data_IF_569251458401
#
_entry.id   IF_569251458401
#
_cell.length_a   1.000
_cell.length_b   1.000
_cell.length_c   1.000
_cell.angle_alpha   90.00
_cell.angle_beta   90.00
_cell.angle_gamma   90.00
#
_symmetry.space_group_name_H-M   'P 1'
#
loop_
_entity.id
_entity.type
_entity.pdbx_description
1 polymer ?
#
# COMPACT_ATOMS: atom_id res chain seq x y z
N UNK A 1 -1.90 -7.66 -24.46
CA UNK A 1 -2.94 -7.99 -23.52
C UNK A 1 -2.36 -6.61 -22.95
N UNK A 2 -3.83 -6.22 -22.29
CA UNK A 2 -4.12 -4.70 -21.45
C UNK A 2 -3.72 -4.93 -20.14
N UNK A 3 -3.18 -4.68 -18.96
CA UNK A 3 -3.11 -4.49 -17.34
C UNK A 3 -3.75 -3.22 -17.08
N UNK A 4 -4.57 -3.64 -16.25
CA UNK A 4 -4.38 -2.48 -15.07
C UNK A 4 -3.80 -2.40 -13.96
N UNK A 5 -3.81 -1.52 -13.41
CA UNK A 5 -3.09 -1.18 -12.08
C UNK A 5 -3.66 -0.44 -11.13
N UNK A 6 -3.31 -0.22 -9.82
CA UNK A 6 -4.29 0.56 -8.94
C UNK A 6 -3.41 0.21 -7.59
N UNK A 7 -3.22 1.52 -6.89
CA UNK A 7 -2.73 1.29 -5.49
C UNK A 7 -4.18 2.18 -4.71
N UNK A 8 -4.32 1.19 -3.25
CA UNK A 8 -5.57 1.66 -3.11
C UNK A 8 -5.15 1.52 -1.26
N UNK A 9 -6.12 2.63 -0.32
CA UNK A 9 -5.85 2.53 0.82
C UNK A 9 -5.12 3.61 1.38
N UNK A 10 -4.10 2.97 2.09
CA UNK A 10 -2.97 4.16 2.50
C UNK A 10 -2.00 3.75 1.66
N UNK A 11 -1.10 5.18 1.58
CA UNK A 11 0.36 5.01 0.77
C UNK A 11 1.26 4.25 1.82
N UNK A 12 2.02 4.03 1.36
CA UNK A 12 3.52 3.17 1.53
C UNK A 12 4.63 3.03 1.06
N UNK A 13 5.42 3.31 1.63
CA UNK A 13 6.93 3.22 0.40
C UNK A 13 7.26 2.49 -0.03
N UNK A 14 7.55 2.15 -1.32
CA UNK A 14 7.54 1.14 -2.10
C UNK A 14 6.57 0.81 -3.30
N UNK A 15 5.39 1.53 -2.64
CA UNK A 15 4.23 1.37 -3.94
C UNK A 15 4.59 1.84 -5.27
N UNK A 16 5.44 2.75 -5.41
CA UNK A 16 6.03 3.43 -6.89
C UNK A 16 6.84 2.33 -7.40
N UNK A 17 7.82 1.33 -6.69
CA UNK A 17 8.39 0.60 -7.18
C UNK A 17 7.97 -0.69 -7.47
N UNK A 18 6.51 -1.19 -7.28
CA UNK A 18 5.93 -2.33 -7.63
C UNK A 18 5.32 -1.62 -8.79
N UNK A 19 4.40 -0.54 -8.73
CA UNK A 19 4.07 0.61 -10.34
C UNK A 19 5.15 0.27 -11.46
N UNK A 20 6.05 0.39 -10.74
CA UNK A 20 7.48 0.40 -11.94
C UNK A 20 7.55 -0.81 -12.19
N UNK A 21 7.67 -2.05 -11.48
CA UNK A 21 7.91 -3.55 -12.05
C UNK A 21 6.56 -3.67 -12.82
N UNK A 22 5.66 -3.75 -11.96
CA UNK A 22 5.01 -4.03 -13.57
C UNK A 22 4.45 -3.46 -14.90
N UNK A 23 5.05 -2.02 -14.80
CA UNK A 23 5.02 -1.38 -15.97
C UNK A 23 5.91 -1.99 -17.01
N UNK A 24 7.06 -2.14 -16.50
CA UNK A 24 8.26 -2.05 -17.10
C UNK A 24 8.44 -3.49 -17.42
N UNK A 25 8.25 -4.60 -16.72
CA UNK A 25 7.78 -6.20 -16.97
C UNK A 25 6.41 -5.98 -18.18
N UNK A 26 5.44 -5.66 -17.94
CA UNK A 26 4.53 -5.81 -18.63
C UNK A 26 4.91 -5.21 -20.36
N UNK A 27 5.72 -4.07 -20.14
CA UNK A 27 6.39 -3.60 -21.82
C UNK A 27 6.95 -4.80 -22.44
N UNK A 28 8.58 -5.21 -21.63
CA UNK A 28 9.10 -6.42 -21.84
C UNK A 28 8.21 -7.55 -22.53
N UNK A 29 7.05 -7.33 -22.09
CA UNK A 29 5.99 -8.87 -22.92
C UNK A 29 5.38 -7.79 -24.02
N UNK A 30 5.51 -6.33 -24.49
CA UNK A 30 4.59 -6.10 -25.28
C UNK A 30 3.13 -6.01 -25.27
N UNK A 31 2.52 -5.61 -23.72
CA UNK A 31 1.30 -5.46 -23.05
C UNK A 31 1.37 -3.96 -22.62
N UNK A 32 0.56 -3.39 -22.96
CA UNK A 32 -0.16 -2.54 -22.40
C UNK A 32 -0.93 -2.13 -21.46
N UNK A 33 -0.22 -1.26 -20.59
CA UNK A 33 -0.90 -0.43 -18.78
C UNK A 33 -1.84 0.23 -19.10
N UNK A 34 -2.40 0.40 -17.92
CA UNK A 34 -3.62 1.47 -17.43
C UNK A 34 -3.64 1.68 -16.34
N UNK A 35 -2.90 2.90 -15.85
CA UNK A 35 -2.90 2.92 -14.30
C UNK A 35 -4.23 3.37 -13.55
N UNK A 36 -4.44 3.06 -12.74
CA UNK A 36 -5.90 4.02 -12.07
C UNK A 36 -5.65 4.70 -11.24
N UNK A 37 -6.21 5.40 -11.34
CA UNK A 37 -6.03 7.11 -9.84
C UNK A 37 -7.10 6.57 -8.71
N UNK A 38 -6.13 6.93 -7.79
CA UNK A 38 -7.50 7.28 -6.50
C UNK A 38 -7.52 5.64 -6.44
N UNK A 39 -7.19 4.17 -6.82
CA UNK A 39 -7.93 3.73 -6.39
C UNK A 39 -9.24 2.65 -6.80
N UNK A 40 -9.73 1.99 -5.76
CA UNK A 40 -11.28 1.79 -6.10
C UNK A 40 -12.07 3.06 -6.80
N UNK A 41 -11.71 4.04 -5.73
CA UNK A 41 -12.86 5.22 -6.61
C UNK A 41 -12.40 5.97 -7.71
N UNK A 42 -10.98 6.07 -8.00
CA UNK A 42 -10.95 6.28 -9.54
C UNK A 42 -11.15 5.24 -10.39
N UNK A 43 -11.50 3.75 -9.89
CA UNK A 43 -12.01 2.75 -10.78
C UNK A 43 -13.33 3.07 -11.35
N UNK A 44 -14.29 3.10 -10.06
CA UNK A 44 -15.90 3.45 -10.17
C UNK A 44 -15.59 4.58 -11.32
N UNK A 45 -14.86 5.60 -11.22
CA UNK A 45 -14.91 7.37 -12.11
C UNK A 45 -14.48 6.60 -13.44
N UNK A 46 -13.86 5.90 -13.46
CA UNK A 46 -13.29 5.81 -15.07
C UNK A 46 -11.80 6.56 -14.93
N UNK A 47 -11.10 6.89 -13.96
CA UNK A 47 -9.86 7.90 -14.34
C UNK A 47 -8.50 6.71 -14.24
N UNK A 48 -8.55 6.43 -15.87
CA UNK A 48 -7.57 5.64 -16.09
C UNK A 48 -6.75 6.72 -17.05
N UNK A 49 -5.24 6.12 -16.99
CA UNK A 49 -4.31 6.75 -17.48
C UNK A 49 -3.26 5.62 -18.28
N UNK A 50 -2.89 5.97 -19.44
CA UNK A 50 -1.46 5.38 -19.82
C UNK A 50 -0.45 4.82 -19.07
N UNK A 51 0.33 4.20 -18.88
CA UNK A 51 1.70 3.78 -18.34
C UNK A 51 2.40 3.45 -19.31
N UNK A 52 3.35 4.38 -19.81
CA UNK A 52 3.95 3.94 -20.34
C UNK A 52 5.91 3.59 -19.33
N UNK A 53 6.85 2.66 -20.04
CA UNK A 53 8.14 2.87 -19.07
C UNK A 53 8.63 4.73 -18.50
N UNK A 54 8.44 5.55 -19.64
CA UNK A 54 8.61 6.98 -19.35
C UNK A 54 8.39 7.24 -18.26
N UNK A 55 6.10 7.23 -18.37
CA UNK A 55 5.60 7.33 -17.01
C UNK A 55 6.02 7.05 -15.87
N UNK A 56 6.78 5.89 -15.85
CA UNK A 56 7.83 5.46 -14.45
C UNK A 56 9.24 5.75 -14.25
N UNK A 57 9.80 6.62 -14.86
CA UNK A 57 11.24 6.89 -14.88
C UNK A 57 11.22 7.91 -13.86
N UNK A 58 12.31 7.51 -12.76
CA UNK A 58 13.15 8.31 -12.05
C UNK A 58 11.28 8.66 -10.80
N UNK A 59 10.61 7.35 -10.11
CA UNK A 59 9.84 6.93 -9.10
C UNK A 59 10.12 6.24 -8.11
N UNK A 60 10.88 5.40 -8.69
CA UNK A 60 11.62 4.12 -7.46
C UNK A 60 11.58 4.70 -5.81
N UNK A 61 12.26 5.86 -6.25
CA UNK A 61 13.04 6.79 -4.78
C UNK A 61 12.50 7.53 -4.19
N UNK A 62 10.90 7.75 -5.38
CA UNK A 62 9.38 8.62 -4.32
C UNK A 62 8.77 7.58 -3.31
N UNK A 63 8.82 8.48 -2.28
CA UNK A 63 7.23 8.31 -1.27
C UNK A 63 5.71 7.98 -1.85
N UNK A 64 5.35 7.55 -1.43
CA UNK A 64 3.90 7.49 -1.35
C UNK A 64 3.55 6.43 -2.92
N UNK A 65 2.47 7.44 -3.41
CA UNK A 65 2.32 6.84 -4.76
C UNK A 65 1.39 7.78 -5.88
N UNK A 66 2.44 7.33 -7.14
CA UNK A 66 1.99 8.25 -8.33
C UNK A 66 0.56 8.09 -8.87
N UNK A 67 -0.15 7.17 -8.73
CA UNK A 67 -1.59 7.14 -9.09
C UNK A 67 -2.35 7.59 -7.68
N UNK A 68 -2.15 7.77 -6.93
CA UNK A 68 -2.62 8.68 -5.69
C UNK A 68 -3.67 7.55 -4.97
N UNK A 69 -4.08 7.57 -4.21
CA UNK A 69 -4.49 6.57 -3.26
C UNK A 69 -5.79 7.13 -2.46
N UNK A 70 -6.55 6.58 -2.66
CA UNK A 70 -8.17 6.75 -1.78
C UNK A 70 -8.52 5.76 -0.96
N UNK A 71 -9.25 5.85 0.46
CA UNK A 71 -9.86 5.21 0.90
C UNK A 71 -11.57 5.19 -0.02
N UNK A 72 -11.85 3.46 -0.22
CA UNK A 72 -13.42 3.80 -0.96
C UNK A 72 -14.36 2.88 -0.45
N UNK A 73 -15.11 2.86 0.49
CA UNK A 73 -15.79 2.01 1.35
C UNK A 73 -17.03 1.74 0.14
N UNK A 74 -17.67 2.89 -0.50
CA UNK A 74 -18.44 2.39 -1.26
C UNK A 74 -18.22 2.04 -2.11
N UNK A 75 -17.05 1.30 -2.56
CA UNK A 75 -16.68 0.45 -3.25
C UNK A 75 -17.25 -1.44 -2.89
N UNK A 76 -17.64 -1.40 -1.42
CA UNK A 76 -17.93 -3.01 -0.88
C UNK A 76 -19.89 -3.09 -1.50
N UNK A 77 -20.26 -1.87 -2.15
CA UNK A 77 -21.27 -1.80 -2.52
C UNK A 77 -21.65 -2.40 -3.67
N UNK A 78 -22.41 -3.44 -3.99
CA UNK A 78 -22.84 -3.94 -5.47
C UNK A 78 -22.88 -3.35 -6.29
N UNK A 79 -23.62 -2.10 -6.64
CA UNK A 79 -24.00 -1.22 -7.90
C UNK A 79 -22.58 -0.74 -8.17
N UNK A 80 -21.42 -0.44 -7.11
CA UNK A 80 -20.27 0.36 -7.31
C UNK A 80 -19.05 -0.66 -8.14
N UNK A 81 -19.38 -1.90 -7.73
CA UNK A 81 -18.60 -2.83 -8.28
C UNK A 81 -18.69 -3.68 -9.40
N UNK A 82 -19.81 -3.34 -9.79
CA UNK A 82 -20.92 -3.97 -11.22
C UNK A 82 -20.03 -2.90 -11.94
N UNK A 83 -20.03 -1.48 -11.83
CA UNK A 83 -19.80 -0.15 -12.42
C UNK A 83 -18.12 -0.01 -12.48
N UNK A 84 -16.98 -0.85 -11.70
CA UNK A 84 -15.59 -0.97 -11.51
C UNK A 84 -15.24 -1.55 -12.75
N UNK A 85 -16.43 -2.80 -12.56
CA UNK A 85 -16.29 -3.87 -13.70
C UNK A 85 -16.53 -3.64 -15.13
N UNK A 86 -17.51 -2.98 -15.30
CA UNK A 86 -18.08 -2.04 -16.76
C UNK A 86 -17.14 -1.22 -17.07
N UNK A 87 -16.20 -0.85 -15.93
CA UNK A 87 -14.97 0.46 -16.54
C UNK A 87 -13.87 -0.75 -17.34
N UNK A 88 -13.63 -1.52 -16.40
CA UNK A 88 -12.41 -2.51 -16.74
C UNK A 88 -12.75 -2.93 -18.30
N UNK A 89 -13.74 -3.49 -18.55
CA UNK A 89 -14.18 -4.02 -19.73
C UNK A 89 -14.38 -3.34 -20.61
N UNK A 90 -14.76 -2.20 -20.72
CA UNK A 90 -14.85 -1.04 -21.37
C UNK A 90 -13.91 -0.40 -22.29
N UNK A 91 -12.63 -0.80 -21.40
CA UNK A 91 -11.50 0.06 -21.41
C UNK A 91 -10.32 -1.56 -21.36
N UNK A 92 -10.94 -2.52 -22.16
CA UNK A 92 -10.34 -3.77 -22.57
C UNK A 92 -9.30 -4.29 -21.10
N UNK A 93 -9.42 -4.22 -20.59
CA UNK A 93 -8.58 -4.83 -19.38
C UNK A 93 -8.81 -6.24 -19.12
N UNK A 94 -7.68 -6.78 -19.27
CA UNK A 94 -7.84 -8.25 -19.01
C UNK A 94 -7.51 -8.96 -18.08
N UNK A 95 -6.58 -7.99 -16.78
CA UNK A 95 -6.05 -8.51 -15.72
C UNK A 95 -5.33 -7.25 -15.16
N UNK A 96 -6.19 -7.21 -13.76
CA UNK A 96 -5.73 -5.74 -12.76
C UNK A 96 -4.71 -6.08 -11.45
N UNK A 97 -4.08 -5.72 -11.34
CA UNK A 97 -2.40 -5.80 -10.13
C UNK A 97 -3.67 -4.54 -8.99
N UNK A 98 -3.65 -5.06 -7.74
CA UNK A 98 -3.84 -4.23 -6.66
C UNK A 98 -2.83 -4.15 -5.84
N UNK A 99 -2.60 -3.02 -5.60
CA UNK A 99 -1.23 -2.51 -4.53
C UNK A 99 -1.98 -1.99 -3.20
N UNK A 100 -1.98 -2.43 -2.18
CA UNK A 100 -1.95 -2.19 -1.10
C UNK A 100 -2.22 -3.28 0.03
N UNK A 101 -2.83 -2.63 1.34
CA UNK A 101 -3.04 -3.23 2.47
C UNK A 101 -4.65 -4.19 2.68
N UNK A 102 -5.03 -4.83 3.71
CA UNK A 102 -5.90 -5.81 3.95
C UNK A 102 -7.05 -5.28 2.99
N UNK A 103 -7.78 -4.03 3.43
CA UNK A 103 -8.80 -3.42 2.75
C UNK A 103 -9.22 -2.96 1.18
N UNK A 104 -7.50 -3.39 0.50
CA UNK A 104 -7.65 -3.45 -0.72
C UNK A 104 -7.79 -4.80 -1.17
N UNK A 105 -7.12 -5.49 -0.86
CA UNK A 105 -7.18 -6.99 -1.26
C UNK A 105 -8.30 -7.59 -0.64
N UNK A 106 -9.37 -6.92 0.00
CA UNK A 106 -10.30 -7.41 0.20
C UNK A 106 -11.82 -7.49 -1.66
N UNK A 107 -11.02 -5.99 -1.18
CA UNK A 107 -12.11 -5.40 -2.59
C UNK A 107 -11.55 -6.26 -3.96
N UNK A 108 -10.21 -6.15 -4.02
CA UNK A 108 -9.74 -7.19 -5.13
C UNK A 108 -10.11 -8.37 -5.09
N UNK A 109 -10.53 -9.54 -4.11
CA UNK A 109 -11.44 -10.32 -4.35
C UNK A 109 -12.49 -10.52 -4.26
N UNK A 110 -13.54 -9.32 -4.08
CA UNK A 110 -15.04 -9.36 -4.11
C UNK A 110 -14.70 -9.26 -6.04
N UNK A 111 -13.93 -7.94 -6.67
CA UNK A 111 -14.22 -7.55 -7.72
C UNK A 111 -14.00 -8.81 -8.52
N UNK A 112 -12.81 -9.73 -8.21
CA UNK A 112 -12.41 -10.80 -9.09
C UNK A 112 -13.88 -12.13 -9.26
N UNK A 113 -14.66 -12.05 -7.78
CA UNK A 113 -15.81 -12.64 -7.85
C UNK A 113 -17.01 -12.60 -9.00
N UNK A 114 -16.63 -11.30 -9.97
CA UNK A 114 -17.48 -10.66 -10.32
C UNK A 114 -17.32 -10.33 -12.00
N UNK A 115 -16.09 -10.36 -12.16
CA UNK A 115 -15.12 -9.95 -13.52
C UNK A 115 -14.13 -11.48 -13.67
N UNK A 116 -14.38 -11.71 -15.08
CA UNK A 116 -14.02 -12.79 -15.77
C UNK A 116 -12.42 -12.71 -16.03
N UNK A 117 -11.58 -10.90 -15.88
CA UNK A 117 -10.59 -11.14 -15.99
C UNK A 117 -9.77 -11.46 -14.54
N UNK A 118 -8.17 -11.51 -14.63
CA UNK A 118 -7.00 -12.41 -13.23
C UNK A 118 -7.40 -10.60 -12.82
N UNK A 119 -7.20 -10.97 -11.24
CA UNK A 119 -6.93 -9.91 -10.27
C UNK A 119 -5.48 -10.69 -9.84
N UNK A 120 -4.31 -10.03 -9.61
CA UNK A 120 -3.39 -10.23 -8.51
C UNK A 120 -3.42 -8.80 -7.54
N UNK A 121 -3.20 -9.19 -6.56
CA UNK A 121 -3.11 -8.74 -5.04
C UNK A 121 -1.45 -8.62 -5.08
N UNK A 122 -0.77 -7.21 -4.53
CA UNK A 122 0.34 -6.99 -4.15
C UNK A 122 0.18 -6.36 -2.54
N UNK A 123 0.42 -7.13 -1.64
CA UNK A 123 0.74 -6.44 -0.14
C UNK A 123 1.73 -5.23 0.04
N UNK A 124 1.13 -3.96 0.45
CA UNK A 124 1.85 -2.77 0.99
C UNK A 124 1.21 -1.80 1.68
N UNK A 125 1.68 -2.03 2.39
CA UNK A 125 1.14 -1.55 3.92
C UNK A 125 2.18 -1.06 4.93
N UNK A 126 2.31 -0.25 5.53
CA UNK A 126 3.29 -0.34 6.88
C UNK A 126 3.13 -0.94 7.82
N UNK A 127 1.70 -1.25 8.30
CA UNK A 127 1.08 -2.17 9.51
C UNK A 127 1.43 -3.34 9.56
N UNK A 128 1.57 -4.01 8.58
CA UNK A 128 2.27 -5.06 8.27
C UNK A 128 1.10 -6.00 8.65
N UNK A 129 -0.21 -5.87 9.10
CA UNK A 129 -1.49 -6.83 9.11
C UNK A 129 -1.98 -7.20 7.90
N UNK A 130 -1.72 -7.76 7.04
CA UNK A 130 -1.88 -8.77 6.23
C UNK A 130 -1.64 -9.83 6.45
N UNK A 131 -2.91 -10.61 6.62
CA UNK A 131 -2.79 -11.95 6.93
C UNK A 131 -2.33 -13.24 5.83
N UNK A 132 -1.44 -13.79 5.75
CA UNK A 132 -0.84 -14.54 5.36
C UNK A 132 0.43 -13.77 4.16
N UNK A 133 1.16 -13.29 4.55
CA UNK A 133 2.12 -12.15 4.27
C UNK A 133 3.14 -12.17 5.54
N UNK A 134 4.43 -12.82 5.16
CA UNK A 134 5.37 -12.66 6.15
C UNK A 134 5.74 -10.92 6.49
N UNK A 135 6.16 -9.83 5.29
CA UNK A 135 6.54 -8.97 5.43
C UNK A 135 5.44 -8.00 4.17
N UNK A 136 4.99 -6.88 4.56
CA UNK A 136 4.44 -6.10 3.54
C UNK A 136 5.17 -5.01 3.01
N UNK A 137 5.39 -4.44 1.92
CA UNK A 137 5.95 -3.43 1.00
C UNK A 137 5.71 -2.20 2.17
N UNK A 138 6.52 -1.89 2.24
CA UNK A 138 7.11 -0.57 2.74
C UNK A 138 7.09 -0.47 4.24
N UNK A 139 6.72 -1.83 5.40
CA UNK A 139 6.89 -2.32 6.29
C UNK A 139 8.22 -1.65 6.99
N UNK A 140 9.46 -2.54 6.70
CA UNK A 140 11.26 -2.69 6.85
C UNK A 140 11.43 -1.05 6.42
N UNK A 141 11.06 -0.24 5.04
CA UNK A 141 11.12 1.10 5.55
C UNK A 141 10.49 2.09 6.38
N UNK A 142 9.33 1.76 7.25
CA UNK A 142 8.45 2.27 8.41
C UNK A 142 9.60 2.48 9.41
N UNK A 143 9.92 0.99 9.69
CA UNK A 143 10.85 1.06 11.21
C UNK A 143 11.70 1.18 11.05
N UNK A 144 12.92 1.10 9.85
CA UNK A 144 13.93 2.09 9.79
C UNK A 144 13.83 3.48 9.83
N UNK A 145 12.37 4.19 8.98
CA UNK A 145 12.35 6.02 9.52
C UNK A 145 11.95 5.82 11.22
N UNK A 146 11.53 4.86 11.78
CA UNK A 146 11.14 5.02 13.45
C UNK A 146 12.43 4.87 14.19
N UNK A 147 13.25 4.32 13.92
CA UNK A 147 14.23 3.85 14.69
C UNK A 147 15.43 4.84 14.34
N UNK A 148 15.60 5.42 13.13
CA UNK A 148 16.78 6.30 12.97
C UNK A 148 15.89 7.95 13.66
N UNK A 149 14.60 8.03 14.12
CA UNK A 149 13.93 8.90 14.67
C UNK A 149 14.17 9.15 16.47
N UNK A 150 14.31 7.49 16.91
CA UNK A 150 14.05 7.35 18.36
C UNK A 150 15.76 7.17 18.48
N UNK A 151 16.83 7.15 17.85
CA UNK A 151 18.11 6.88 17.89
C UNK A 151 18.41 8.23 18.49
N UNK A 152 18.12 9.60 17.45
CA UNK A 152 18.30 11.20 17.57
C UNK A 152 17.12 11.51 18.74
N UNK A 153 16.33 11.29 19.33
CA UNK A 153 15.50 11.05 20.43
C UNK A 153 16.33 10.37 22.09
N UNK A 154 17.11 9.49 21.86
CA UNK A 154 17.89 8.92 22.83
C UNK A 154 18.82 9.88 23.70
N UNK A 155 19.47 10.28 22.44
CA UNK A 155 20.91 11.16 22.57
C UNK A 155 20.36 12.15 23.73
N UNK A 156 19.59 12.71 23.41
CA UNK A 156 18.63 13.64 24.19
C UNK A 156 18.06 13.46 25.33
N UNK A 157 17.55 12.35 25.58
CA UNK A 157 16.74 11.45 26.33
C UNK A 157 17.82 11.77 27.59
N UNK A 158 18.89 10.69 27.37
CA UNK A 158 20.29 10.37 28.01
C UNK A 158 20.93 12.25 28.26
N UNK A 159 20.78 12.64 27.92
CA UNK A 159 22.00 13.95 28.17
C UNK A 159 21.01 15.07 28.87
N UNK A 160 19.48 14.77 29.12
CA UNK A 160 19.01 15.96 29.83
C UNK A 160 17.59 15.19 30.98
N UNK A 161 18.58 13.50 31.37
CA UNK A 161 17.72 12.62 31.94
C UNK A 161 16.10 12.71 32.35
N UNK A 162 15.64 12.81 30.75
CA UNK A 162 14.02 12.92 30.28
C UNK A 162 13.09 11.81 30.20
N UNK A 163 12.05 11.33 30.15
CA UNK A 163 11.61 10.06 29.49
C UNK A 163 10.83 10.82 28.59
N UNK A 164 10.45 10.34 27.49
CA UNK A 164 10.07 10.59 26.19
C UNK A 164 8.91 9.63 25.80
N UNK A 165 7.97 9.74 25.35
CA UNK A 165 6.76 8.84 24.95
C UNK A 165 7.08 8.98 23.34
N UNK A 166 6.87 7.78 22.26
CA UNK A 166 7.25 7.82 21.19
C UNK A 166 6.11 7.32 20.46
N UNK A 167 5.39 8.14 19.40
CA UNK A 167 4.27 6.83 19.17
C UNK A 167 3.93 6.77 17.78
N UNK A 168 4.39 5.75 17.41
CA UNK A 168 4.38 5.53 15.85
C UNK A 168 3.59 5.15 15.36
N UNK A 169 3.54 4.93 13.74
CA UNK A 169 2.17 4.25 13.41
C UNK A 169 1.94 2.62 13.44
N UNK A 170 0.67 2.45 12.87
CA UNK A 170 0.59 0.74 13.13
C UNK A 170 -1.13 0.72 13.36
N UNK A 171 -1.58 1.99 13.46
CA UNK A 171 -3.00 1.62 13.84
C UNK A 171 -3.38 0.82 14.87
N UNK A 172 -4.06 -0.70 14.33
CA UNK A 172 -4.57 -1.87 15.17
C UNK A 172 -3.41 -2.75 15.14
N UNK A 173 -2.41 -2.40 14.95
CA UNK A 173 -1.27 -4.09 14.96
C UNK A 173 0.33 -2.99 15.78
N UNK A 174 1.02 -3.25 16.44
CA UNK A 174 2.05 -3.20 17.17
C UNK A 174 3.46 -3.66 16.29
N UNK A 175 2.85 -3.69 15.32
CA UNK A 175 4.34 -4.56 14.90
C UNK A 175 5.66 -3.46 14.34
N UNK A 176 5.22 -2.07 13.92
CA UNK A 176 6.24 -1.06 14.19
C UNK A 176 6.52 -1.12 15.28
N UNK A 177 5.66 -0.60 16.47
CA UNK A 177 6.52 -0.27 17.87
C UNK A 177 7.13 -1.32 18.36
N UNK A 178 6.87 -2.45 18.10
CA UNK A 178 7.60 -3.58 18.74
C UNK A 178 9.11 -3.51 18.27
N UNK A 179 9.33 -3.70 16.78
CA UNK A 179 10.38 -3.73 16.01
C UNK A 179 11.18 -2.47 16.40
N UNK A 180 10.79 -1.61 16.66
CA UNK A 180 11.43 0.21 16.91
C UNK A 180 11.75 -0.45 18.46
N UNK A 181 11.18 -0.78 19.24
CA UNK A 181 11.41 -0.79 20.49
C UNK A 181 12.04 -1.70 20.58
N UNK A 182 12.58 -2.86 20.40
CA UNK A 182 13.30 -4.16 20.00
C UNK A 182 15.15 -3.50 19.62
N UNK A 183 15.00 -3.39 18.39
CA UNK A 183 15.86 -2.70 17.78
C UNK A 183 16.57 -1.39 18.52
N UNK A 184 15.78 -0.45 18.87
CA UNK A 184 15.74 1.11 19.59
C UNK A 184 16.65 0.67 20.97
N UNK A 185 16.10 -0.03 21.82
CA UNK A 185 16.24 -0.33 22.80
C UNK A 185 15.12 0.46 23.58
N UNK A 186 14.00 0.72 23.33
CA UNK A 186 13.27 1.11 24.23
C UNK A 186 13.09 0.55 25.86
N UNK A 187 12.75 1.29 26.85
CA UNK A 187 12.78 0.57 28.16
C UNK A 187 10.98 0.07 28.09
N UNK A 188 10.16 0.79 27.74
CA UNK A 188 9.14 0.20 27.22
C UNK A 188 8.19 -0.05 26.09
N UNK A 189 6.89 -0.69 25.93
CA UNK A 189 6.25 -0.15 24.59
C UNK A 189 4.72 -0.51 25.03
N UNK A 190 3.81 0.18 24.08
CA UNK A 190 2.59 -0.39 24.81
C UNK A 190 2.16 -0.47 23.28
N UNK A 191 1.48 -1.64 23.06
CA UNK A 191 1.07 -2.23 21.77
C UNK A 191 -0.50 -2.33 21.71
N UNK A 192 -1.57 -2.26 20.58
CA UNK A 192 -2.89 -1.94 20.31
C UNK A 192 -3.62 -3.72 20.90
N UNK A 193 -2.12 -4.81 20.88
CA UNK A 193 -2.96 -6.20 20.85
C UNK A 193 -3.22 -6.49 22.92
N UNK A 194 -2.37 -5.60 23.16
CA UNK A 194 -2.28 -6.09 24.76
C UNK A 194 -2.87 -4.65 25.75
N UNK A 195 -4.03 -5.29 26.28
CA UNK A 195 -4.84 -4.23 27.13
C UNK A 195 -3.44 -3.73 28.31
N UNK A 196 -3.40 -2.10 28.50
CA UNK A 196 -2.65 -1.74 29.40
C UNK A 196 -3.48 -1.00 30.47
N UNK A 197 -3.57 -1.91 32.01
CA UNK A 197 -4.18 -0.87 33.13
C UNK A 197 -3.45 0.54 33.72
#
# INVERSE_FOLDING_TARGET
>A
MRIGILTSGGDAPGMNAAIRSVVRVAASREWSVCGIRRGFSGLIQGELVEMTPRAVANVLQRGGTILKTSRSPEFFEPEHRERARAVLEENGVLGLVAIGGDGTLKGAHELAKIWSGRVVGVPATIDNDVSGSDDTIGFDTALDTALDAIDKIRDTAASHERLFLVEVMGRHSGFIALGVCTAGGAEDIFVPEVSTD
#
